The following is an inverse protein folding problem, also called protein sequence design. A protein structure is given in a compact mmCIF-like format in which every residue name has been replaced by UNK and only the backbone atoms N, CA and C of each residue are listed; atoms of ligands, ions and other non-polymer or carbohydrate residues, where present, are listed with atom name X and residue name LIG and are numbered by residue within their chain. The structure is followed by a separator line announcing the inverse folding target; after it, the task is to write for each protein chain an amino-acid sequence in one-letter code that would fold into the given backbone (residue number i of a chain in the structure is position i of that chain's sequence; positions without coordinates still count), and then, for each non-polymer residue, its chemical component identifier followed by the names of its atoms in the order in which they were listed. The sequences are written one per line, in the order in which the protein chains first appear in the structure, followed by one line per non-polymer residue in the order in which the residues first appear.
data_IF_934778766679
#
_entry.id   IF_934778766679
#
_cell.length_a   1.000
_cell.length_b   1.000
_cell.length_c   1.000
_cell.angle_alpha   90.00
_cell.angle_beta   90.00
_cell.angle_gamma   90.00
#
_symmetry.space_group_name_H-M   'P 1'
#
loop_
_entity.id
_entity.type
_entity.pdbx_description
1 polymer ?
#
# COMPACT_ATOMS: atom_id res chain seq x y z
N UNK A 1 6.16 -19.13 -37.07
CA UNK A 1 6.21 -19.58 -35.96
C UNK A 1 5.55 -18.59 -35.06
N UNK A 2 4.36 -18.69 -34.25
CA UNK A 2 4.16 -17.88 -33.22
C UNK A 2 3.34 -16.60 -33.61
N UNK A 3 2.45 -16.51 -34.34
CA UNK A 3 1.32 -15.24 -34.10
C UNK A 3 0.60 -15.80 -32.40
N UNK A 4 0.12 -17.05 -32.52
CA UNK A 4 -0.01 -17.70 -31.01
C UNK A 4 -0.09 -16.82 -29.81
N UNK A 5 1.88 -16.47 -30.07
CA UNK A 5 2.60 -15.92 -28.78
C UNK A 5 2.09 -14.69 -27.96
N UNK A 6 1.77 -13.83 -29.40
CA UNK A 6 1.40 -12.28 -28.87
C UNK A 6 0.23 -11.98 -27.77
N UNK A 7 -1.10 -13.02 -27.75
CA UNK A 7 -1.96 -13.07 -27.37
C UNK A 7 -1.13 -13.29 -25.97
N UNK A 8 -0.74 -14.32 -25.78
CA UNK A 8 -0.40 -14.63 -24.37
C UNK A 8 0.65 -13.90 -23.87
N UNK A 9 1.86 -13.27 -24.72
CA UNK A 9 2.30 -12.08 -24.13
C UNK A 9 1.66 -10.82 -23.32
N UNK A 10 0.62 -10.60 -24.68
CA UNK A 10 0.37 -9.27 -23.91
C UNK A 10 -1.13 -9.40 -22.75
N UNK A 11 -1.28 -10.40 -22.80
CA UNK A 11 -2.54 -11.10 -21.36
C UNK A 11 -1.94 -11.04 -20.41
N UNK A 12 0.03 -11.81 -20.31
CA UNK A 12 0.95 -11.75 -19.22
C UNK A 12 1.42 -10.44 -18.66
N UNK A 13 1.74 -9.68 -19.90
CA UNK A 13 1.98 -8.06 -19.55
C UNK A 13 1.07 -6.77 -18.93
N UNK A 14 -0.49 -7.53 -19.39
CA UNK A 14 -1.76 -7.12 -18.56
C UNK A 14 -1.40 -7.66 -16.93
N UNK A 15 -1.52 -8.84 -16.89
CA UNK A 15 -1.47 -9.68 -15.52
C UNK A 15 -0.02 -9.14 -14.40
N UNK A 16 0.67 -8.38 -15.62
CA UNK A 16 2.25 -8.05 -14.79
C UNK A 16 2.42 -7.10 -14.07
N UNK A 17 1.56 -6.27 -15.10
CA UNK A 17 1.42 -4.49 -14.64
C UNK A 17 0.79 -4.81 -13.30
N UNK A 18 1.72 -4.62 -11.83
CA UNK A 18 1.39 -3.81 -10.52
C UNK A 18 0.32 -3.50 -10.69
N UNK A 19 -1.21 -3.82 -10.37
CA UNK A 19 -2.03 -2.94 -10.29
C UNK A 19 -2.31 -2.43 -9.32
N UNK A 20 -2.51 -0.80 -9.56
CA UNK A 20 -2.83 -0.14 -8.54
C UNK A 20 -4.04 0.03 -7.92
N UNK A 21 -4.61 0.39 -7.16
CA UNK A 21 -5.68 0.95 -6.04
C UNK A 21 -5.42 1.88 -5.46
N UNK A 22 -6.15 3.48 -6.16
CA UNK A 22 -5.97 4.30 -5.75
C UNK A 22 -7.66 4.76 -5.16
N UNK A 23 -7.31 5.62 -4.41
CA UNK A 23 -8.74 6.60 -3.67
C UNK A 23 -9.16 7.98 -3.92
N UNK A 24 -10.07 8.57 -3.87
CA UNK A 24 -10.54 9.85 -4.46
C UNK A 24 -10.09 10.81 -2.79
N UNK A 25 -10.03 10.24 -2.01
CA UNK A 25 -10.22 10.82 -0.53
C UNK A 25 -9.35 10.17 0.34
N UNK A 26 -8.62 10.95 1.10
CA UNK A 26 -7.58 10.85 2.02
C UNK A 26 -8.19 10.13 3.44
N UNK A 27 -7.95 9.00 4.15
CA UNK A 27 -8.33 8.35 5.34
C UNK A 27 -8.00 10.02 6.28
N UNK A 28 -9.13 10.17 6.78
CA UNK A 28 -9.47 11.29 7.77
C UNK A 28 -8.31 10.70 9.55
N UNK A 29 -7.54 11.13 9.73
CA UNK A 29 -7.34 11.00 11.13
C UNK A 29 -7.63 10.87 12.07
N UNK A 30 -8.14 9.54 12.42
CA UNK A 30 -8.85 9.80 14.06
C UNK A 30 -8.50 9.68 15.04
N UNK A 31 -7.23 9.06 15.38
CA UNK A 31 -6.01 8.89 16.60
C UNK A 31 -4.53 8.79 16.04
N UNK A 32 -3.77 9.28 17.28
CA UNK A 32 -2.28 9.10 16.76
C UNK A 32 -1.91 7.54 16.41
N UNK A 33 -0.89 7.75 15.39
CA UNK A 33 0.06 6.79 15.66
C UNK A 33 0.39 5.80 16.49
N UNK A 34 0.42 4.78 16.71
CA UNK A 34 0.70 3.54 17.79
C UNK A 34 2.23 4.35 17.87
N UNK A 35 2.43 4.43 19.29
CA UNK A 35 3.93 4.64 19.44
C UNK A 35 5.23 3.78 18.73
N UNK A 36 5.07 2.35 18.88
CA UNK A 36 6.18 1.34 18.64
C UNK A 36 6.04 1.68 17.14
N UNK A 37 5.50 2.43 16.17
CA UNK A 37 5.49 2.32 14.27
C UNK A 37 6.68 3.27 13.91
N UNK A 38 6.62 4.47 15.27
CA UNK A 38 8.25 4.87 15.16
C UNK A 38 9.12 4.54 15.36
N UNK A 39 10.60 5.24 14.42
CA UNK A 39 11.77 4.76 14.53
C UNK A 39 12.58 3.94 13.44
N UNK A 40 13.29 3.23 13.45
CA UNK A 40 13.72 2.70 12.54
C UNK A 40 13.59 1.26 12.48
N UNK A 41 13.30 0.54 10.99
CA UNK A 41 12.86 -0.62 10.60
C UNK A 41 14.37 -1.35 9.12
N UNK A 42 14.43 -2.60 9.75
CA UNK A 42 15.07 -3.18 8.06
C UNK A 42 14.55 -4.11 8.01
N UNK A 43 14.63 -4.50 6.57
CA UNK A 43 14.25 -6.15 5.86
C UNK A 43 15.12 -5.96 5.07
N UNK A 44 15.71 -7.86 4.86
CA UNK A 44 15.83 -8.17 3.50
C UNK A 44 15.00 -8.29 2.08
N UNK A 45 15.25 -7.72 1.25
CA UNK A 45 14.03 -7.89 -0.24
C UNK A 45 14.34 -9.29 -0.74
N UNK A 46 13.49 -9.49 -1.59
CA UNK A 46 13.64 -10.70 -2.21
C UNK A 46 15.13 -11.04 -3.20
N UNK A 47 15.89 -9.78 -3.08
CA UNK A 47 17.03 -9.89 -3.73
C UNK A 47 18.56 -10.30 -3.04
N UNK A 48 18.19 -10.22 -2.12
CA UNK A 48 18.82 -10.19 -0.92
C UNK A 48 19.55 -8.85 -0.12
N UNK A 49 18.92 -7.61 -0.34
CA UNK A 49 19.70 -6.39 -0.80
C UNK A 49 18.93 -5.88 1.00
N UNK A 50 19.71 -5.48 1.37
CA UNK A 50 19.33 -4.29 2.83
C UNK A 50 18.63 -3.11 2.85
N UNK A 51 17.24 -3.18 3.44
CA UNK A 51 16.57 -1.98 2.95
C UNK A 51 16.13 -1.83 4.66
N UNK A 52 16.60 -0.17 5.14
CA UNK A 52 16.32 0.48 5.94
C UNK A 52 14.53 0.99 5.60
N UNK A 53 13.64 1.50 6.96
CA UNK A 53 12.45 2.27 6.54
C UNK A 53 12.82 2.91 7.93
N UNK A 54 12.92 4.05 8.14
CA UNK A 54 12.69 5.34 9.14
C UNK A 54 11.49 5.86 9.40
N UNK A 55 10.56 5.47 10.32
CA UNK A 55 9.41 6.48 10.08
C UNK A 55 9.54 7.24 11.34
N UNK A 56 9.19 8.75 10.92
CA UNK A 56 9.37 9.92 12.00
C UNK A 56 7.64 10.32 12.00
N UNK A 57 7.41 11.13 13.05
CA UNK A 57 6.58 12.50 13.23
C UNK A 57 6.96 13.53 12.41
N UNK A 58 5.90 13.84 11.53
CA UNK A 58 6.45 14.86 10.55
C UNK A 58 5.24 15.98 11.10
N UNK A 59 4.42 15.82 11.51
CA UNK A 59 3.37 17.10 12.23
C UNK A 59 1.82 16.36 12.81
N UNK A 60 1.20 17.20 13.37
CA UNK A 60 -0.03 16.52 14.11
C UNK A 60 -0.36 15.99 12.80
N UNK A 61 -0.56 14.33 13.84
CA UNK A 61 -1.19 13.18 12.83
C UNK A 61 -0.61 13.02 11.38
N UNK A 62 0.74 13.57 11.18
CA UNK A 62 1.12 13.34 10.07
C UNK A 62 2.59 12.82 10.50
N UNK A 63 2.84 11.98 9.31
CA UNK A 63 3.77 11.06 9.39
C UNK A 63 4.85 11.00 8.21
N UNK A 64 6.14 11.00 8.22
CA UNK A 64 6.90 10.75 6.85
C UNK A 64 7.95 9.52 7.19
N UNK A 65 7.70 8.63 6.15
CA UNK A 65 8.56 7.29 6.06
C UNK A 65 9.30 7.75 4.93
N UNK A 66 10.45 7.41 5.14
CA UNK A 66 12.07 7.33 4.53
C UNK A 66 12.76 5.87 4.29
N UNK A 67 12.53 5.01 3.17
CA UNK A 67 13.30 4.05 2.62
C UNK A 67 14.87 4.26 1.75
N UNK A 68 15.28 3.29 1.95
CA UNK A 68 16.84 3.41 1.63
C UNK A 68 17.85 2.11 1.74
N UNK A 69 18.32 1.75 0.80
CA UNK A 69 19.20 0.62 1.15
C UNK A 69 20.46 1.19 1.81
N UNK A 70 20.75 0.13 2.64
CA UNK A 70 21.89 0.12 3.42
C UNK A 70 23.01 0.20 2.51
N UNK A 71 24.19 0.51 2.80
CA UNK A 71 25.68 0.45 2.06
C UNK A 71 25.36 1.04 0.55
N UNK A 72 24.18 1.91 -0.08
CA UNK A 72 24.05 2.65 -0.59
C UNK A 72 24.78 3.85 -0.84
N UNK A 73 25.07 4.58 -1.57
CA UNK A 73 25.67 6.08 -1.46
C UNK A 73 24.83 6.91 -0.84
N UNK A 74 25.29 7.87 -0.26
CA UNK A 74 24.91 8.75 0.84
C UNK A 74 23.51 9.38 -0.14
N UNK A 75 22.54 9.02 0.36
CA UNK A 75 20.99 9.58 -0.27
C UNK A 75 20.45 9.36 -1.34
N UNK A 76 20.18 8.50 -2.02
CA UNK A 76 19.56 7.45 -2.39
C UNK A 76 18.35 7.20 -1.80
N UNK A 77 17.57 7.79 -1.61
CA UNK A 77 16.16 7.50 -0.83
C UNK A 77 15.02 6.38 -1.74
N UNK A 78 15.04 5.26 -1.64
CA UNK A 78 14.34 4.81 -2.25
C UNK A 78 12.68 5.00 -2.65
N UNK A 79 12.32 5.22 -1.06
CA UNK A 79 10.74 5.90 -1.15
C UNK A 79 10.95 7.30 0.27
N UNK A 80 10.60 8.58 -0.61
CA UNK A 80 10.12 9.21 0.81
C UNK A 80 8.51 9.85 0.40
N UNK A 81 7.54 9.45 1.62
CA UNK A 81 6.24 9.66 1.58
C UNK A 81 5.83 10.02 2.56
N UNK A 82 4.94 11.25 2.72
CA UNK A 82 3.76 11.83 3.72
C UNK A 82 2.60 10.84 4.02
N UNK A 83 2.41 10.34 4.88
CA UNK A 83 1.29 9.83 4.93
C UNK A 83 0.42 9.92 6.57
N UNK A 84 -0.92 9.88 6.55
CA UNK A 84 -1.76 9.90 7.69
C UNK A 84 -1.89 8.71 8.01
N UNK A 85 -2.21 7.99 9.49
CA UNK A 85 -2.91 7.17 10.04
C UNK A 85 -4.29 6.84 10.43
N UNK A 86 -5.06 5.87 10.39
CA UNK A 86 -6.42 5.75 11.11
C UNK A 86 -6.24 3.87 11.18
N UNK A 87 -7.08 3.94 12.49
CA UNK A 87 -7.45 2.64 12.95
C UNK A 87 -8.95 2.77 12.62
N UNK A 88 -9.34 1.66 12.08
CA UNK A 88 -10.85 1.38 11.60
C UNK A 88 -10.88 -0.44 12.50
N UNK A 89 -11.75 -0.88 12.94
CA UNK A 89 -12.33 -2.12 13.55
C UNK A 89 -10.56 -2.35 14.53
N UNK A 90 -10.65 -3.29 13.81
CA UNK A 90 -9.22 -3.94 14.48
C UNK A 90 -7.96 -3.69 13.72
N UNK A 91 -7.74 -3.36 12.93
CA UNK A 91 -6.26 -3.12 11.73
C UNK A 91 -6.30 -1.68 11.77
N UNK A 92 -4.98 -1.31 11.62
CA UNK A 92 -4.11 -0.21 11.63
C UNK A 92 -4.75 0.22 9.62
N UNK A 93 -4.59 1.46 9.32
CA UNK A 93 -4.51 1.96 8.05
C UNK A 93 -3.55 3.23 7.95
N UNK A 94 -2.68 3.41 6.91
CA UNK A 94 -2.28 4.12 6.31
C UNK A 94 -2.41 4.39 4.95
N UNK A 95 -2.22 6.39 4.82
CA UNK A 95 -2.68 6.86 3.45
C UNK A 95 -1.39 7.75 3.24
N UNK A 96 -1.19 7.92 2.16
CA UNK A 96 -0.45 8.88 1.38
C UNK A 96 -0.92 9.22 -0.42
N UNK A 97 -0.35 10.39 -0.51
CA UNK A 97 -0.49 11.21 -1.62
C UNK A 97 -0.18 10.00 -2.77
N UNK A 98 -0.98 9.76 -4.04
CA UNK A 98 0.01 8.98 -4.77
C UNK A 98 -0.04 10.54 -6.09
N UNK A 99 1.06 10.20 -6.48
CA UNK A 99 1.55 10.75 -8.10
C UNK A 99 0.58 10.72 -9.03
N UNK A 100 0.49 12.00 -10.02
CA UNK A 100 -0.86 11.66 -10.88
C UNK A 100 0.15 10.38 -12.22
N UNK A 101 1.29 10.72 -12.20
CA UNK A 101 1.33 9.01 -13.16
C UNK A 101 1.19 7.78 -12.80
N UNK A 102 1.21 7.60 -11.41
CA UNK A 102 1.00 6.61 -10.61
C UNK A 102 -0.81 6.50 -10.64
N UNK A 103 -1.21 7.60 -10.96
CA UNK A 103 -2.79 7.14 -11.11
C UNK A 103 -3.75 8.25 -10.00
N UNK A 104 -2.90 9.08 -9.58
CA UNK A 104 -3.01 10.10 -8.60
C UNK A 104 -4.12 9.76 -7.05
N UNK A 105 -4.60 10.95 -6.62
CA UNK A 105 -5.37 10.88 -5.31
C UNK A 105 -4.25 9.82 -4.17
N UNK A 106 -5.11 8.72 -3.28
CA UNK A 106 -4.59 8.37 -2.67
C UNK A 106 -4.40 6.56 -2.51
N UNK A 107 -3.11 6.65 -1.92
CA UNK A 107 -3.20 4.88 -1.81
C UNK A 107 -3.97 4.83 -0.39
N UNK A 108 -4.12 3.59 -0.22
CA UNK A 108 -4.95 2.84 1.45
C UNK A 108 -3.94 1.81 1.37
N UNK A 109 -2.92 1.39 2.52
CA UNK A 109 -2.18 0.17 3.00
C UNK A 109 -2.51 -0.24 4.52
N UNK A 110 -2.96 -1.24 4.81
CA UNK A 110 -3.06 -1.87 6.22
C UNK A 110 -1.40 -1.94 6.77
N UNK A 111 -1.31 -1.81 8.09
CA UNK A 111 -0.38 -2.65 8.83
C UNK A 111 -0.50 -2.89 9.78
N UNK A 112 0.15 -3.93 10.73
CA UNK A 112 0.32 -4.76 11.45
C UNK A 112 1.74 -4.29 12.32
N UNK A 113 1.89 -4.07 13.87
CA UNK A 113 2.88 -4.17 14.77
C UNK A 113 2.70 -5.18 15.34
N UNK A 114 3.41 -6.53 15.05
CA UNK A 114 3.46 -7.84 15.94
C UNK A 114 4.13 -8.07 17.39
N UNK A 115 3.82 -9.05 18.30
CA UNK A 115 4.28 -9.15 19.45
C UNK A 115 5.87 -9.20 19.06
N UNK A 116 6.34 -9.63 18.18
CA UNK A 116 7.85 -9.98 17.29
C UNK A 116 8.51 -8.28 17.13
N UNK A 117 7.98 -7.41 17.10
CA UNK A 117 8.36 -6.22 16.61
C UNK A 117 9.00 -6.39 15.54
N UNK A 118 7.80 -6.45 14.60
CA UNK A 118 7.50 -6.84 13.11
C UNK A 118 6.99 -5.37 12.91
N UNK A 119 7.14 -4.86 12.08
CA UNK A 119 6.34 -3.85 10.77
C UNK A 119 5.31 -4.84 10.01
N UNK A 120 4.37 -5.39 9.64
CA UNK A 120 3.92 -6.07 8.69
C UNK A 120 2.67 -5.05 7.80
N UNK A 121 3.33 -5.19 6.56
CA UNK A 121 2.33 -4.04 5.50
C UNK A 121 1.87 -4.39 4.81
N UNK A 122 0.49 -4.65 4.34
CA UNK A 122 -0.32 -5.30 3.61
C UNK A 122 -1.13 -4.14 2.65
N UNK A 123 -1.16 -4.48 1.16
CA UNK A 123 -2.17 -4.13 0.22
C UNK A 123 -2.88 -4.57 0.05
N UNK A 124 -3.80 -3.69 -0.59
CA UNK A 124 -5.08 -4.56 -1.23
C UNK A 124 -5.21 -5.10 -2.62
N UNK A 125 -5.76 -6.02 -2.43
CA UNK A 125 -5.10 -6.48 -3.95
C UNK A 125 -6.17 -6.39 -4.97
N UNK A 126 -5.77 -5.87 -5.98
CA UNK A 126 -6.42 -5.20 -6.95
C UNK A 126 -7.17 -6.00 -7.67
N UNK A 127 -7.24 -7.42 -8.00
CA UNK A 127 -8.26 -8.32 -8.67
C UNK A 127 -9.47 -8.64 -8.17
N UNK A 128 -9.10 -8.51 -6.52
CA UNK A 128 -10.48 -8.48 -5.41
C UNK A 128 -10.88 -6.59 -5.30
N UNK A 129 -10.11 -5.83 -5.27
CA UNK A 129 -11.24 -4.56 -5.61
C UNK A 129 -11.96 -4.17 -6.77
N UNK A 130 -11.34 -4.91 -7.77
CA UNK A 130 -12.09 -4.71 -9.41
C UNK A 130 -13.34 -5.93 -9.10
N UNK A 131 -12.89 -7.05 -8.46
CA UNK A 131 -14.33 -8.02 -7.94
C UNK A 131 -15.48 -7.48 -7.19
N UNK A 132 -15.09 -6.53 -6.51
CA UNK A 132 -15.74 -5.87 -5.25
C UNK A 132 -17.02 -4.51 -6.42
N UNK A 133 -15.67 -3.74 -7.88
CA UNK A 133 -16.40 -3.22 -8.60
C UNK A 133 -17.50 -3.47 -9.28
N UNK A 134 -17.21 -4.54 -9.88
CA UNK A 134 -17.91 -5.76 -10.75
C UNK A 134 -19.55 -6.17 -10.23
N UNK A 135 -19.04 -6.38 -8.84
CA UNK A 135 -20.62 -6.74 -8.54
C UNK A 135 -21.38 -5.58 -7.51
N UNK A 136 -20.83 -4.36 -7.57
CA UNK A 136 -21.54 -3.27 -7.13
C UNK A 136 -21.37 -2.99 -5.71
N UNK A 137 -20.39 -3.55 -4.75
CA UNK A 137 -20.68 -3.77 -3.69
C UNK A 137 -19.54 -2.34 -3.02
N UNK A 138 -18.76 -2.10 -3.94
CA UNK A 138 -17.61 -1.12 -4.32
C UNK A 138 -17.47 -0.13 -5.70
N UNK A 139 -17.66 1.18 -6.07
CA UNK A 139 -17.94 2.45 -6.86
C UNK A 139 -16.65 2.75 -7.28
N UNK A 140 -16.21 2.56 -8.77
CA UNK A 140 -14.98 2.83 -9.27
C UNK A 140 -14.98 2.91 -10.76
N UNK A 141 -13.59 3.12 -11.35
CA UNK A 141 -13.41 2.80 -12.74
C UNK A 141 -11.65 2.45 -12.70
N UNK A 142 -11.68 1.70 -14.05
CA UNK A 142 -10.30 1.47 -14.22
C UNK A 142 -9.77 3.09 -14.61
N UNK A 143 -8.20 2.81 -14.49
CA UNK A 143 -7.44 3.96 -14.57
C UNK A 143 -6.09 3.36 -15.53
N UNK A 144 -5.64 3.97 -16.52
CA UNK A 144 -4.29 4.29 -16.71
C UNK A 144 -3.10 4.57 -15.88
N UNK A 145 -2.13 3.67 -15.76
CA UNK A 145 -1.29 4.78 -14.84
C UNK A 145 0.35 4.22 -15.46
N UNK A 146 1.21 4.75 -14.96
CA UNK A 146 2.76 4.36 -15.29
C UNK A 146 3.59 3.16 -15.61
N UNK A 147 3.28 2.26 -14.12
CA UNK A 147 2.76 1.04 -14.04
C UNK A 147 2.27 0.25 -14.50
N UNK A 148 1.33 0.42 -15.32
CA UNK A 148 -0.34 -0.11 -16.03
C UNK A 148 -1.41 -0.14 -15.31
N UNK A 149 -2.47 -1.27 -15.59
CA UNK A 149 -4.00 -0.97 -15.33
C UNK A 149 -3.84 -0.85 -13.25
N UNK A 150 -4.69 0.43 -13.78
CA UNK A 150 -5.54 0.55 -12.23
C UNK A 150 -6.52 0.36 -11.83
N UNK A 151 -6.98 0.81 -10.49
CA UNK A 151 -8.59 1.04 -10.31
C UNK A 151 -8.76 1.92 -9.27
N UNK A 152 -9.57 3.27 -10.04
CA UNK A 152 -9.85 4.27 -8.81
C UNK A 152 -11.38 3.72 -8.19
N UNK A 153 -11.10 3.98 -6.96
CA UNK A 153 -12.14 3.59 -6.15
C UNK A 153 -12.72 5.19 -6.19
N UNK A 154 -13.97 5.08 -6.12
CA UNK A 154 -15.27 6.06 -5.76
C UNK A 154 -16.02 6.09 -5.09
N UNK A 155 -16.23 5.03 -4.34
CA UNK A 155 -17.35 4.55 -3.12
C UNK A 155 -16.32 5.69 -1.96
N UNK A 156 -17.29 6.37 -0.85
CA UNK A 156 -17.06 7.36 -0.03
C UNK A 156 -16.29 6.21 1.32
N UNK A 157 -15.41 6.90 2.25
CA UNK A 157 -14.60 6.00 2.76
C UNK A 157 -15.44 5.20 3.70
N UNK A 158 -16.38 5.81 4.35
CA UNK A 158 -17.33 4.72 5.48
C UNK A 158 -17.71 3.44 5.15
N UNK A 159 -18.21 3.68 3.57
CA UNK A 159 -18.63 2.33 2.86
C UNK A 159 -17.05 1.32 1.94
N UNK A 160 -15.99 2.06 2.19
CA UNK A 160 -14.77 1.41 2.13
C UNK A 160 -14.61 0.52 3.37
N UNK A 161 -14.05 1.35 4.29
CA UNK A 161 -13.46 0.47 5.21
C UNK A 161 -14.84 -0.03 5.84
N UNK A 162 -16.24 -0.16 5.27
CA UNK A 162 -17.53 -1.41 6.18
C UNK A 162 -16.84 -2.63 5.08
N UNK A 163 -17.03 -2.62 3.91
CA UNK A 163 -15.86 -3.26 3.06
C UNK A 163 -14.77 -3.88 3.74
N UNK A 164 -13.84 -3.23 3.69
CA UNK A 164 -12.26 -3.95 4.35
C UNK A 164 -12.45 -4.66 5.62
N UNK A 165 -13.42 -3.97 6.49
CA UNK A 165 -13.34 -4.51 7.94
C UNK A 165 -14.49 -6.10 8.20
N UNK A 166 -15.64 -6.21 7.37
CA UNK A 166 -15.84 -7.36 6.49
C UNK A 166 -14.92 -8.37 6.89
N UNK A 167 -15.35 -9.74 7.76
CA UNK A 167 -14.09 -11.01 8.21
C UNK A 167 -14.67 -11.70 6.71
N UNK A 168 -15.63 -11.12 5.91
CA UNK A 168 -15.65 -12.00 4.52
C UNK A 168 -14.88 -11.75 3.17
N UNK A 169 -14.04 -10.46 3.70
CA UNK A 169 -13.13 -10.24 2.82
C UNK A 169 -11.71 -9.63 2.85
N UNK A 170 -11.69 -10.86 4.03
CA UNK A 170 -10.30 -10.84 4.43
C UNK A 170 -8.98 -10.78 3.48
N UNK A 171 -9.46 -11.52 2.57
CA UNK A 171 -8.55 -12.32 1.59
C UNK A 171 -8.52 -10.63 0.37
N UNK A 172 -8.57 -9.82 0.63
CA UNK A 172 -8.39 -8.54 -0.16
C UNK A 172 -7.04 -7.90 0.19
N UNK A 173 -6.39 -8.25 1.61
CA UNK A 173 -5.60 -8.00 1.41
C UNK A 173 -4.09 -8.91 1.53
N UNK A 174 -3.08 -8.27 1.14
CA UNK A 174 -1.98 -9.29 0.75
C UNK A 174 -0.61 -8.50 0.93
N UNK A 175 0.10 -9.58 1.93
CA UNK A 175 1.50 -8.86 2.61
C UNK A 175 2.23 -8.85 1.52
N UNK A 176 2.95 -7.65 1.91
CA UNK A 176 3.74 -6.64 0.55
C UNK A 176 5.15 -6.58 1.20
N UNK A 177 5.04 -6.10 2.57
CA UNK A 177 6.50 -6.23 3.39
C UNK A 177 6.30 -6.32 4.97
N UNK A 178 7.40 -7.07 5.52
CA UNK A 178 7.70 -7.18 6.75
C UNK A 178 8.98 -6.65 7.42
N UNK A 179 9.52 -5.99 7.96
CA UNK A 179 10.09 -5.59 8.63
C UNK A 179 10.23 -5.62 10.07
N UNK A 180 11.37 -5.80 10.20
CA UNK A 180 12.19 -5.97 11.83
C UNK A 180 12.45 -4.76 12.61
N UNK A 181 12.11 -4.31 13.71
CA UNK A 181 12.51 -3.09 14.44
C UNK A 181 14.52 -3.13 14.66
N UNK A 182 14.65 -2.26 14.45
CA UNK A 182 16.16 -2.23 14.30
C UNK A 182 16.83 -2.06 16.20
N UNK A 183 18.04 -2.18 16.15
CA UNK A 183 18.49 -2.42 17.48
C UNK A 183 17.80 -3.36 18.69
N UNK A 184 17.63 -4.86 18.28
CA UNK A 184 16.98 -5.43 18.88
C UNK A 184 18.22 -6.37 18.98
#
# INVERSE_FOLDING_TARGET
MQAWRLPVLLLCFLLLAGCLVSFTEQIVPGEAAPIPLLGEWSRRNEWGEQLALEIRQAGPDHYRAHQYQEGADDGQALLQAEFTVARHGRRWYLSAGLPDDLGGGFLILGFELTAQNELVLYNLEPARIRQALERGALAGKPIATGGGPGVRVLSPLDRVFAYLDDPAHSDVFSEVARYQRVGQ
#
